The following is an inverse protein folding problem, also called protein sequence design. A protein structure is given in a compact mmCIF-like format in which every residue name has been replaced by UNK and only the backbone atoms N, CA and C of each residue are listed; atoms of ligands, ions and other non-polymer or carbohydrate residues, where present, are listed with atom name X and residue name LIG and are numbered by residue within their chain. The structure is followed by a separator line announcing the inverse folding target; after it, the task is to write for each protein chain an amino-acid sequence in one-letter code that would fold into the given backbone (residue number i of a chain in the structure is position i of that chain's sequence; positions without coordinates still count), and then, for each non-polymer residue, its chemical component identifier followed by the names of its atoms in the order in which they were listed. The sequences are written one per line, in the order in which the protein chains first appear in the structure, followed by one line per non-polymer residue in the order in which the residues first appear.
data_IF_300248303765
#
_entry.id   IF_300248303765
#
_cell.length_a   1.000
_cell.length_b   1.000
_cell.length_c   1.000
_cell.angle_alpha   90.00
_cell.angle_beta   90.00
_cell.angle_gamma   90.00
#
_symmetry.space_group_name_H-M   'P 1'
#
loop_
_entity.id
_entity.type
_entity.pdbx_description
1 polymer ?
#
# COMPACT_ATOMS: atom_id res chain seq x y z
N UNK A 1 4.65 -14.18 5.99
CA UNK A 1 3.88 -13.46 6.01
C UNK A 1 4.87 -12.57 5.52
N UNK A 2 4.55 -11.18 4.92
CA UNK A 2 4.74 -9.94 4.79
C UNK A 2 4.67 -8.74 5.49
N UNK A 3 5.57 -7.56 6.13
CA UNK A 3 5.18 -6.55 6.50
C UNK A 3 6.24 -5.52 6.17
N UNK A 4 5.16 -4.65 5.40
CA UNK A 4 5.56 -3.03 4.96
C UNK A 4 4.88 -1.83 5.37
N UNK A 5 5.71 -0.70 5.34
CA UNK A 5 5.02 0.83 5.23
C UNK A 5 5.31 1.38 4.00
N UNK A 6 5.05 1.54 3.22
CA UNK A 6 5.01 2.25 2.08
C UNK A 6 3.54 3.19 1.13
N UNK A 7 3.96 4.30 0.62
CA UNK A 7 2.98 4.76 -0.07
C UNK A 7 2.06 3.98 -1.09
N UNK A 8 1.50 3.62 -1.18
CA UNK A 8 0.43 2.96 -2.33
C UNK A 8 -0.77 3.94 -3.34
N UNK A 9 -0.53 4.06 -4.35
CA UNK A 9 -1.72 4.37 -5.26
C UNK A 9 -2.50 3.43 -5.57
N UNK A 10 -4.16 3.79 -5.27
CA UNK A 10 -4.91 2.59 -5.08
C UNK A 10 -6.22 3.30 -5.98
N UNK A 11 -7.06 2.88 -6.70
CA UNK A 11 -8.00 3.15 -7.74
C UNK A 11 -9.23 3.39 -7.01
N UNK A 12 -10.27 3.91 -7.51
CA UNK A 12 -11.63 4.33 -6.83
C UNK A 12 -12.55 3.13 -6.30
N UNK A 13 -11.94 2.15 -7.03
CA UNK A 13 -12.88 1.19 -6.13
C UNK A 13 -12.19 0.03 -5.22
N UNK A 14 -11.47 0.81 -4.78
CA UNK A 14 -10.47 0.74 -3.58
C UNK A 14 -11.74 0.55 -2.14
N UNK A 15 -11.73 -0.36 -1.14
CA UNK A 15 -11.79 -0.20 0.04
C UNK A 15 -11.90 1.34 0.81
N UNK A 16 -10.16 1.40 0.57
CA UNK A 16 -9.95 2.81 1.62
C UNK A 16 -9.80 3.80 0.64
N UNK A 17 -10.07 3.99 -0.23
CA UNK A 17 -9.80 5.48 -1.45
C UNK A 17 -10.24 6.75 -0.59
N UNK A 18 -11.93 6.23 -0.08
CA UNK A 18 -12.47 7.16 0.01
C UNK A 18 -12.36 7.73 2.27
N UNK A 19 -11.16 7.13 2.68
CA UNK A 19 -10.68 7.35 3.75
C UNK A 19 -9.93 8.68 3.53
N UNK A 20 -10.03 9.88 4.06
CA UNK A 20 -9.40 10.92 3.98
C UNK A 20 -9.28 11.54 5.40
N UNK A 21 -8.55 12.85 5.15
CA UNK A 21 -8.45 13.86 6.08
C UNK A 21 -8.12 13.22 7.82
N UNK A 22 -8.84 13.75 8.75
CA UNK A 22 -8.82 12.78 9.87
C UNK A 22 -9.06 11.53 9.98
N UNK A 23 -9.67 10.94 9.67
CA UNK A 23 -10.19 9.72 9.12
C UNK A 23 -8.85 8.36 8.93
N UNK A 24 -8.98 7.31 9.83
CA UNK A 24 -8.48 6.04 9.61
C UNK A 24 -8.97 5.08 9.28
N UNK A 25 -8.65 4.40 8.50
CA UNK A 25 -9.53 2.52 8.31
C UNK A 25 -8.10 1.36 8.65
N UNK A 26 -8.39 0.25 9.01
CA UNK A 26 -8.24 -0.89 9.16
C UNK A 26 -8.59 -1.83 7.88
N UNK A 27 -8.16 -1.97 7.17
CA UNK A 27 -9.19 -2.92 6.17
C UNK A 27 -8.65 -4.54 6.36
N UNK A 28 -9.30 -5.49 6.90
CA UNK A 28 -8.97 -6.71 6.91
C UNK A 28 -9.48 -7.82 6.07
N UNK A 29 -8.73 -8.40 5.29
CA UNK A 29 -9.30 -9.90 4.31
C UNK A 29 -9.44 -11.04 4.77
N UNK A 30 -10.57 -11.72 5.15
CA UNK A 30 -10.38 -12.98 5.84
C UNK A 30 -10.86 -14.18 4.55
N UNK A 31 -10.84 -15.03 4.77
CA UNK A 31 -11.06 -16.35 4.04
C UNK A 31 -12.81 -16.77 4.43
N UNK A 32 -13.03 -16.50 5.10
CA UNK A 32 -14.12 -16.72 5.68
C UNK A 32 -15.36 -15.51 5.58
N UNK A 33 -15.14 -14.53 6.14
CA UNK A 33 -15.87 -12.73 6.31
C UNK A 33 -15.45 -12.27 4.57
N UNK A 34 -14.39 -12.25 3.93
CA UNK A 34 -14.32 -11.42 3.38
C UNK A 34 -13.63 -10.40 3.59
N UNK A 35 -13.91 -8.90 2.65
CA UNK A 35 -13.32 -7.97 3.37
C UNK A 35 -14.22 -7.16 4.44
N UNK A 36 -13.23 -6.81 5.49
CA UNK A 36 -14.09 -6.17 6.16
C UNK A 36 -13.15 -4.88 7.03
N UNK A 37 -14.05 -3.73 7.01
CA UNK A 37 -13.08 -1.95 7.09
C UNK A 37 -13.48 -1.77 8.22
N UNK A 38 -12.57 -1.36 9.68
CA UNK A 38 -12.95 -0.58 10.74
C UNK A 38 -12.76 0.80 9.90
N UNK A 39 -13.78 2.13 10.47
CA UNK A 39 -13.30 3.38 9.66
C UNK A 39 -14.12 4.07 11.13
N UNK A 40 -12.81 4.97 11.31
CA UNK A 40 -12.70 5.96 12.63
C UNK A 40 -11.87 6.97 12.48
N UNK A 41 -11.84 8.45 13.46
CA UNK A 41 -11.10 8.77 13.55
C UNK A 41 -10.33 9.20 14.21
N UNK A 42 -9.30 8.19 13.99
CA UNK A 42 -8.22 8.18 14.78
C UNK A 42 -7.21 9.53 15.42
N UNK A 43 -7.74 10.36 14.98
CA UNK A 43 -6.74 12.29 15.15
C UNK A 43 -7.92 12.60 15.81
N UNK A 44 -7.56 13.41 17.19
CA UNK A 44 -8.25 14.58 17.48
C UNK A 44 -8.42 14.27 19.62
N UNK A 45 -8.35 15.15 20.34
CA UNK A 45 -8.53 14.98 21.35
C UNK A 45 -9.49 14.22 21.74
N UNK A 46 -11.11 14.54 21.31
CA UNK A 46 -12.06 13.42 21.82
C UNK A 46 -12.23 12.44 21.75
N UNK A 47 -12.01 11.53 19.99
CA UNK A 47 -11.29 10.28 19.79
C UNK A 47 -10.20 9.44 20.40
N UNK A 48 -9.00 9.90 20.74
CA UNK A 48 -8.11 9.56 21.82
C UNK A 48 -8.77 9.72 23.39
N UNK A 49 -9.18 10.80 23.78
CA UNK A 49 -9.75 10.26 25.31
C UNK A 49 -10.69 9.28 25.40
N UNK A 50 -11.43 9.22 24.20
CA UNK A 50 -12.86 8.07 24.59
C UNK A 50 -12.32 6.94 24.30
N UNK A 51 -11.18 6.69 23.70
CA UNK A 51 -10.21 5.38 24.10
C UNK A 51 -9.78 5.26 24.98
N UNK A 52 -8.84 6.00 25.59
CA UNK A 52 -8.56 6.22 26.76
C UNK A 52 -9.47 5.35 27.92
N UNK A 53 -10.29 6.52 27.82
CA UNK A 53 -11.48 6.18 29.29
C UNK A 53 -12.61 5.00 28.73
N UNK A 54 -12.39 4.31 27.30
CA UNK A 54 -12.62 2.48 27.26
C UNK A 54 -12.18 1.76 27.82
N UNK A 55 -10.74 1.76 27.73
CA UNK A 55 -9.46 1.15 28.23
C UNK A 55 -9.73 0.63 29.90
N UNK A 56 -9.76 2.16 30.51
CA UNK A 56 -10.01 2.18 31.82
C UNK A 56 -10.85 1.62 32.42
N UNK A 57 -12.31 1.63 31.58
CA UNK A 57 -13.54 1.28 32.18
C UNK A 57 -13.93 -0.55 31.75
N UNK A 58 -13.18 -0.72 30.79
CA UNK A 58 -13.14 -2.28 30.50
C UNK A 58 -11.67 -3.10 31.52
N UNK A 59 -10.67 -2.45 31.95
CA UNK A 59 -10.21 -2.72 32.56
C UNK A 59 -10.72 -2.81 34.32
N UNK A 60 -11.31 -1.77 34.46
CA UNK A 60 -12.44 -1.67 35.58
C UNK A 60 -12.75 -2.99 36.13
N UNK A 61 -13.56 -3.32 34.86
CA UNK A 61 -14.72 -4.62 34.86
C UNK A 61 -13.41 -5.67 35.07
N UNK A 62 -12.34 -5.67 34.39
CA UNK A 62 -11.71 -7.02 35.16
C UNK A 62 -10.44 -7.02 35.73
N UNK A 63 -10.99 -6.39 36.71
CA UNK A 63 -9.62 -6.37 38.01
C UNK A 63 -9.23 -7.52 38.60
N UNK A 64 -10.11 -8.35 38.55
CA UNK A 64 -9.56 -10.28 39.19
C UNK A 64 -9.36 -10.87 38.01
N UNK A 65 -9.74 -10.58 36.96
CA UNK A 65 -9.35 -11.55 35.48
C UNK A 65 -7.97 -11.01 34.61
N UNK A 66 -7.63 -12.05 34.39
CA UNK A 66 -5.95 -11.76 32.99
C UNK A 66 -6.79 -12.44 32.31
N UNK A 67 -7.55 -11.80 31.05
CA UNK A 67 -7.65 -11.92 29.55
C UNK A 67 -6.23 -12.02 29.03
N UNK A 68 -6.10 -13.73 28.62
CA UNK A 68 -5.21 -14.07 28.14
C UNK A 68 -5.10 -13.12 26.26
N UNK A 69 -3.80 -12.47 25.77
CA UNK A 69 -3.85 -11.73 24.62
C UNK A 69 -3.86 -12.73 23.66
N UNK A 70 -3.56 -14.38 23.71
CA UNK A 70 -3.60 -14.72 22.88
C UNK A 70 -2.12 -15.14 22.02
N UNK A 71 -1.02 -14.31 22.03
CA UNK A 71 0.58 -14.08 22.07
C UNK A 71 1.03 -15.14 21.98
N UNK A 72 1.30 -16.27 20.89
CA UNK A 72 2.48 -17.20 21.09
C UNK A 72 4.11 -16.98 20.64
N UNK A 73 5.13 -17.64 21.90
CA UNK A 73 6.12 -17.05 21.10
C UNK A 73 6.76 -18.01 19.99
N UNK A 74 5.81 -18.29 18.97
CA UNK A 74 6.16 -19.12 17.58
C UNK A 74 6.62 -17.57 16.62
N UNK A 75 7.62 -18.27 16.25
CA UNK A 75 8.27 -17.16 15.22
C UNK A 75 7.89 -17.16 13.98
N UNK A 76 7.08 -16.36 13.39
CA UNK A 76 6.92 -16.17 11.99
C UNK A 76 7.77 -15.80 11.40
N UNK A 77 7.84 -16.53 10.01
CA UNK A 77 9.18 -16.17 8.92
C UNK A 77 8.27 -14.97 8.26
N UNK A 78 8.97 -13.60 8.24
CA UNK A 78 8.46 -12.63 7.75
C UNK A 78 9.19 -12.48 6.36
N UNK A 79 8.42 -12.66 5.09
CA UNK A 79 9.19 -12.15 3.60
C UNK A 79 10.32 -10.84 3.82
N UNK A 80 11.47 -11.02 3.57
CA UNK A 80 11.99 -9.78 2.78
C UNK A 80 10.90 -8.50 1.92
N UNK A 81 11.58 -7.63 1.99
CA UNK A 81 10.94 -6.58 0.55
C UNK A 81 11.04 -7.28 -0.86
N UNK A 82 12.23 -7.70 -0.96
CA UNK A 82 12.47 -7.71 -2.01
C UNK A 82 11.77 -8.96 -2.69
N UNK A 83 10.89 -9.92 -1.96
CA UNK A 83 10.19 -10.56 -2.16
C UNK A 83 9.13 -10.53 -2.61
N UNK A 84 7.92 -9.42 -1.98
CA UNK A 84 6.94 -8.35 -2.23
C UNK A 84 6.33 -8.58 -3.53
N UNK A 85 5.26 -8.93 -4.56
CA UNK A 85 4.84 -8.32 -5.58
C UNK A 85 4.22 -7.22 -5.48
N UNK A 86 4.32 -6.51 -6.39
CA UNK A 86 3.27 -4.70 -6.10
C UNK A 86 3.56 -5.25 -7.86
N UNK A 87 2.59 -3.88 -8.92
CA UNK A 87 2.44 -3.40 -9.78
C UNK A 87 2.57 -2.01 -9.20
N UNK A 88 3.62 -1.32 -9.85
CA UNK A 88 4.57 0.08 -10.31
C UNK A 88 3.72 1.19 -11.01
N UNK A 89 2.84 2.18 -10.54
CA UNK A 89 2.59 3.56 -11.54
C UNK A 89 4.67 4.32 -11.55
N UNK A 90 5.11 4.40 -12.46
CA UNK A 90 6.07 4.64 -13.14
C UNK A 90 5.85 6.01 -13.61
N UNK A 91 6.44 7.49 -13.54
CA UNK A 91 6.12 8.53 -14.89
C UNK A 91 7.43 8.91 -15.35
N UNK A 92 7.42 8.89 -16.19
CA UNK A 92 9.10 8.78 -17.03
C UNK A 92 9.17 10.04 -17.94
N UNK A 93 10.26 10.61 -18.16
CA UNK A 93 10.79 11.85 -19.04
C UNK A 93 10.56 11.53 -20.76
N UNK A 94 10.12 12.68 -21.42
CA UNK A 94 9.81 12.20 -22.85
C UNK A 94 8.58 11.44 -23.32
N UNK A 95 8.68 11.57 -24.66
CA UNK A 95 7.62 10.83 -25.04
C UNK A 95 7.34 9.56 -25.07
N UNK A 96 5.92 8.93 -24.82
CA UNK A 96 6.14 7.68 -25.45
C UNK A 96 6.56 7.24 -26.73
N UNK A 97 6.05 7.92 -27.70
CA UNK A 97 6.34 7.37 -28.77
C UNK A 97 7.88 6.84 -28.92
N UNK A 98 8.89 7.11 -28.08
CA UNK A 98 10.41 6.94 -28.18
C UNK A 98 10.79 5.96 -27.36
N UNK A 99 9.88 6.38 -26.32
CA UNK A 99 10.74 4.98 -24.85
C UNK A 99 9.28 3.99 -24.94
N UNK A 100 8.52 3.95 -25.31
CA UNK A 100 7.14 3.00 -24.78
C UNK A 100 8.04 1.21 -24.76
N UNK A 101 8.29 1.26 -26.56
CA UNK A 101 8.80 0.32 -26.51
C UNK A 101 9.57 -0.78 -25.76
N UNK A 102 10.49 0.35 -24.93
CA UNK A 102 11.80 -0.17 -24.33
C UNK A 102 11.12 -0.48 -22.92
N UNK A 103 9.95 0.68 -22.81
CA UNK A 103 9.85 0.18 -20.71
C UNK A 103 8.85 -0.83 -21.25
N UNK A 104 7.79 -1.76 -22.29
CA UNK A 104 6.92 -2.50 -22.42
C UNK A 104 8.15 -4.12 -22.72
N UNK A 105 9.34 -4.23 -23.08
CA UNK A 105 10.23 -5.00 -23.13
C UNK A 105 10.95 -5.30 -21.87
N UNK A 106 11.04 -4.03 -21.22
CA UNK A 106 11.40 -4.78 -19.85
C UNK A 106 10.61 -4.71 -18.48
N UNK A 107 9.46 -3.97 -18.62
CA UNK A 107 8.63 -4.10 -17.90
C UNK A 107 7.13 -5.42 -17.99
N UNK A 108 7.17 -5.30 -19.42
CA UNK A 108 5.83 -5.98 -19.93
C UNK A 108 4.65 -5.49 -20.51
N UNK A 109 3.78 -5.99 -21.01
CA UNK A 109 2.29 -5.12 -21.47
C UNK A 109 2.34 -4.10 -19.86
N UNK A 110 2.08 -2.75 -20.30
CA UNK A 110 1.78 -1.67 -19.63
C UNK A 110 0.54 -0.89 -19.84
N UNK A 111 -0.53 -0.45 -19.02
CA UNK A 111 -1.53 0.95 -19.28
C UNK A 111 -0.37 2.28 -19.40
N UNK A 112 -1.03 3.15 -20.54
CA UNK A 112 -0.42 4.29 -20.95
C UNK A 112 -0.82 5.19 -20.71
N UNK A 113 -0.02 6.44 -19.86
CA UNK A 113 -0.83 7.91 -20.24
C UNK A 113 -0.22 8.79 -20.45
N UNK A 114 -0.29 9.44 -21.20
CA UNK A 114 0.08 10.75 -21.79
C UNK A 114 -0.07 12.30 -20.80
N UNK A 115 0.90 12.69 -20.48
CA UNK A 115 0.91 13.73 -20.07
C UNK A 115 1.71 15.17 -20.83
N UNK A 116 1.02 15.41 -22.04
CA UNK A 116 1.27 16.03 -22.78
C UNK A 116 2.07 17.69 -22.51
N UNK A 117 1.50 18.58 -21.57
CA UNK A 117 2.07 19.29 -20.76
C UNK A 117 3.22 19.61 -20.65
N UNK A 118 3.52 18.28 -19.98
CA UNK A 118 5.20 17.98 -19.08
C UNK A 118 6.28 17.47 -19.54
N UNK A 119 5.62 16.98 -21.06
CA UNK A 119 6.64 16.36 -21.93
C UNK A 119 7.02 14.89 -21.25
N UNK A 120 6.20 14.30 -20.39
CA UNK A 120 5.99 12.96 -19.93
C UNK A 120 4.69 12.09 -20.08
N UNK A 121 5.41 11.04 -19.96
CA UNK A 121 4.15 10.28 -19.60
C UNK A 121 4.58 8.70 -18.20
N UNK A 122 3.25 8.03 -18.30
CA UNK A 122 3.18 7.33 -17.45
C UNK A 122 2.74 5.89 -17.44
N UNK A 123 3.80 4.76 -17.09
CA UNK A 123 2.67 3.80 -17.32
C UNK A 123 2.53 2.73 -16.34
N UNK A 124 1.68 2.23 -16.01
CA UNK A 124 0.91 1.23 -14.68
C UNK A 124 1.61 -0.22 -15.34
N UNK A 125 2.88 -1.14 -14.38
CA UNK A 125 3.37 -2.26 -14.75
C UNK A 125 2.04 -3.43 -14.42
N UNK A 126 2.63 -4.74 -14.98
CA UNK A 126 1.94 -5.64 -14.45
C UNK A 126 2.62 -5.79 -13.46
N UNK A 127 2.12 -7.63 -12.22
CA UNK A 127 2.68 -7.57 -10.91
C UNK A 127 3.86 -7.70 -11.22
N UNK A 128 4.67 -7.82 -10.23
CA UNK A 128 6.49 -7.93 -10.11
C UNK A 128 7.07 -8.05 -8.71
N UNK A 129 8.06 -8.86 -8.48
CA UNK A 129 8.87 -9.09 -6.96
C UNK A 129 9.65 -7.35 -7.20
N UNK A 130 9.43 -6.60 -5.99
CA UNK A 130 10.29 -5.58 -5.65
C UNK A 130 11.54 -5.97 -6.13
N UNK A 131 12.37 -6.77 -5.62
CA UNK A 131 13.67 -7.34 -6.76
C UNK A 131 13.38 -7.24 -7.74
N UNK A 132 12.46 -7.90 -8.73
CA UNK A 132 12.77 -7.52 -10.16
C UNK A 132 12.62 -6.27 -10.62
N UNK A 133 11.63 -5.35 -9.94
CA UNK A 133 11.42 -4.24 -10.21
C UNK A 133 12.54 -3.37 -10.23
N UNK A 134 13.04 -3.26 -8.88
CA UNK A 134 14.31 -2.40 -8.80
C UNK A 134 15.51 -2.66 -9.95
N UNK A 135 15.78 -4.26 -10.21
CA UNK A 135 16.75 -4.46 -10.99
C UNK A 135 16.48 -4.24 -12.57
N UNK A 136 14.66 -4.14 -13.01
CA UNK A 136 14.50 -3.64 -13.98
C UNK A 136 14.99 -1.67 -14.52
N UNK A 137 14.41 -1.38 -13.55
CA UNK A 137 14.02 0.20 -13.20
C UNK A 137 15.61 0.66 -13.33
N UNK A 138 16.55 0.09 -12.82
CA UNK A 138 18.04 0.65 -12.82
C UNK A 138 18.55 1.16 -14.06
N UNK A 139 18.03 0.50 -15.57
CA UNK A 139 17.95 0.89 -16.73
C UNK A 139 17.31 2.02 -17.31
N UNK A 140 16.66 2.65 -16.56
CA UNK A 140 15.61 4.08 -16.98
C UNK A 140 15.65 4.90 -15.80
N UNK A 141 16.75 4.66 -14.72
CA UNK A 141 17.31 5.82 -13.99
C UNK A 141 17.18 7.23 -14.02
N UNK A 142 17.61 7.51 -15.03
CA UNK A 142 17.77 8.71 -15.67
C UNK A 142 16.44 9.32 -16.35
N UNK A 143 15.67 8.40 -16.76
CA UNK A 143 14.12 8.83 -17.08
C UNK A 143 12.88 8.79 -16.30
N UNK A 144 13.13 8.10 -14.76
CA UNK A 144 11.72 8.24 -14.09
C UNK A 144 12.10 9.27 -12.94
N UNK A 145 10.71 10.02 -13.13
CA UNK A 145 10.53 11.11 -12.64
C UNK A 145 10.01 10.27 -10.86
N UNK A 146 8.91 9.73 -11.03
CA UNK A 146 8.47 9.23 -9.90
C UNK A 146 7.71 7.46 -10.38
N UNK A 147 7.97 6.96 -8.77
CA UNK A 147 7.75 5.46 -8.84
C UNK A 147 6.82 5.35 -7.71
N UNK A 148 5.46 4.90 -7.77
CA UNK A 148 4.94 3.85 -6.39
C UNK A 148 4.13 2.88 -6.71
N UNK A 149 4.23 2.68 -5.69
CA UNK A 149 3.44 1.07 -5.40
C UNK A 149 2.23 1.39 -6.09
N UNK A 150 1.52 0.15 -6.61
CA UNK A 150 -0.38 0.83 -7.12
C UNK A 150 -0.57 -0.70 -6.73
N UNK A 151 -1.71 -0.71 -6.43
CA UNK A 151 -2.76 -1.83 -6.17
C UNK A 151 -4.29 -1.77 -6.74
N UNK A 152 -4.71 -2.29 -7.20
CA UNK A 152 -6.67 -2.26 -7.87
C UNK A 152 -7.69 -2.82 -6.70
#
# INVERSE_FOLDING_TARGET
ASVYVCPMMIGPDHPLFAVNDVYNAVMVRGNTLGTVMFYCSGAGKLPTASAVVSDIVEIAGHMEDNIPTGWTDEKQRVAPMGEVTFSYFLRLAGKSADKLADVRAAFGEAETMELPEMDEFAVVTGEMTEARFRKLAAAFEEDIRQTIRYTK
#
